data_IF_066193728415
#
_entry.id   IF_066193728415
#
_cell.length_a   1.000
_cell.length_b   1.000
_cell.length_c   1.000
_cell.angle_alpha   90.00
_cell.angle_beta   90.00
_cell.angle_gamma   90.00
#
_symmetry.space_group_name_H-M   'P 1'
#
loop_
_entity.id
_entity.type
_entity.pdbx_description
1 polymer ?
#
# COMPACT_ATOMS: atom_id res chain seq x y z
N UNK A 1 27.82 12.60 -8.05
CA UNK A 1 26.65 12.03 -8.86
C UNK A 1 25.84 12.80 -7.20
N UNK A 2 24.87 13.86 -7.29
CA UNK A 2 24.61 14.44 -6.42
C UNK A 2 23.38 13.51 -5.63
N UNK A 3 23.17 13.29 -4.49
CA UNK A 3 22.16 12.66 -3.45
C UNK A 3 20.99 13.54 -3.98
N UNK A 4 19.93 12.77 -4.08
CA UNK A 4 18.25 13.45 -4.19
C UNK A 4 18.04 12.70 -2.35
N UNK A 5 17.21 14.01 -2.42
CA UNK A 5 16.70 13.99 -0.96
C UNK A 5 14.95 13.61 -1.06
N UNK A 6 14.76 12.67 -0.78
CA UNK A 6 13.36 12.36 -0.16
C UNK A 6 12.28 14.01 -0.20
N UNK A 7 12.78 14.52 -0.16
CA UNK A 7 11.58 16.06 0.10
C UNK A 7 11.80 16.28 -1.38
N UNK A 8 12.46 16.46 -2.32
CA UNK A 8 12.37 16.41 -3.90
C UNK A 8 11.56 15.33 -4.59
N UNK A 9 10.68 14.35 -3.84
CA UNK A 9 10.08 13.61 -4.38
C UNK A 9 8.41 13.83 -4.77
N UNK A 10 8.06 14.13 -5.91
CA UNK A 10 6.96 14.24 -5.04
C UNK A 10 5.82 12.85 -4.97
N UNK A 11 6.24 12.16 -5.67
CA UNK A 11 5.27 10.77 -5.53
C UNK A 11 6.28 9.53 -5.23
N UNK A 12 5.74 8.65 -4.48
CA UNK A 12 6.07 7.00 -3.96
C UNK A 12 5.61 6.35 -4.39
N UNK A 13 4.89 5.42 -5.47
CA UNK A 13 4.39 4.18 -5.70
C UNK A 13 4.69 3.05 -4.93
N UNK A 14 3.68 2.63 -4.07
CA UNK A 14 3.87 1.23 -3.17
C UNK A 14 3.23 0.22 -3.38
N UNK A 15 4.24 -0.83 -4.85
CA UNK A 15 3.92 -1.21 -6.02
C UNK A 15 3.20 -2.84 -4.75
N UNK A 16 1.84 -3.14 -4.75
CA UNK A 16 1.85 -4.18 -3.44
C UNK A 16 2.13 -4.04 -2.61
N UNK A 17 0.93 -4.45 -1.43
CA UNK A 17 0.96 -4.46 -0.36
C UNK A 17 1.82 -4.51 1.22
N UNK A 18 2.97 -5.33 0.47
CA UNK A 18 3.98 -5.69 1.21
C UNK A 18 5.04 -4.49 1.38
N UNK A 19 5.18 -3.39 0.27
CA UNK A 19 5.55 -2.16 0.38
C UNK A 19 5.71 -1.67 1.73
N UNK A 20 4.03 -1.64 1.96
CA UNK A 20 3.61 -0.90 2.92
C UNK A 20 4.35 -0.49 4.15
N UNK A 21 5.33 -1.51 4.60
CA UNK A 21 6.02 -1.55 5.91
C UNK A 21 6.75 0.16 5.69
N UNK A 22 6.94 0.47 4.43
CA UNK A 22 8.02 1.67 4.46
C UNK A 22 7.28 2.74 4.99
N UNK A 23 6.25 3.03 5.18
CA UNK A 23 4.65 4.03 5.62
C UNK A 23 5.35 3.57 7.50
N UNK A 24 5.75 2.67 7.78
CA UNK A 24 6.32 2.33 9.41
C UNK A 24 7.89 3.41 9.40
N UNK A 25 8.62 3.08 8.52
CA UNK A 25 10.04 3.84 8.53
C UNK A 25 10.04 5.19 8.30
N UNK A 26 8.94 5.66 7.96
CA UNK A 26 9.12 7.04 7.30
C UNK A 26 7.57 7.61 7.42
N UNK A 27 7.39 7.81 8.69
CA UNK A 27 6.06 8.14 9.04
C UNK A 27 5.38 10.04 8.79
N UNK A 28 6.57 10.47 8.55
CA UNK A 28 7.02 12.21 8.04
C UNK A 28 6.38 12.28 7.10
N UNK A 29 6.43 11.57 5.90
CA UNK A 29 5.97 11.51 4.42
C UNK A 29 4.90 10.73 3.90
N UNK A 30 4.29 10.45 4.67
CA UNK A 30 2.64 9.88 4.05
C UNK A 30 1.82 10.64 2.97
N UNK A 31 2.25 11.91 3.13
CA UNK A 31 1.28 12.92 1.78
C UNK A 31 2.27 12.33 0.19
N UNK A 32 3.64 11.73 0.67
CA UNK A 32 4.45 11.45 -0.72
C UNK A 32 3.91 9.96 -1.62
N UNK A 33 2.68 8.92 -0.68
CA UNK A 33 2.76 8.09 -0.89
C UNK A 33 1.79 7.71 -1.44
N UNK A 34 1.57 6.45 -2.53
CA UNK A 34 0.44 5.79 -2.86
C UNK A 34 0.56 4.59 -3.03
N UNK A 35 -0.30 3.90 -2.52
CA UNK A 35 -0.69 2.25 -2.72
C UNK A 35 -1.23 1.73 -3.90
N UNK A 36 -0.35 0.76 -4.87
CA UNK A 36 -1.23 0.48 -5.88
C UNK A 36 -1.17 -1.06 -5.28
N UNK A 37 -2.60 -1.68 -5.71
CA UNK A 37 -2.56 -3.18 -5.72
C UNK A 37 -2.69 -3.69 -6.41
N UNK A 38 -1.45 -5.25 -6.97
CA UNK A 38 -2.10 -5.80 -8.12
C UNK A 38 -2.64 -7.09 -7.79
N UNK A 39 -2.43 -7.63 -6.17
CA UNK A 39 -3.35 -8.64 -6.24
C UNK A 39 -4.85 -8.63 -5.82
N UNK A 40 -5.92 -9.06 -6.33
CA UNK A 40 -7.53 -8.91 -5.79
C UNK A 40 -7.64 -9.72 -4.52
N UNK A 41 -6.74 -10.74 -4.10
CA UNK A 41 -7.51 -11.77 -3.23
C UNK A 41 -6.58 -11.54 -2.53
N UNK A 42 -6.88 -12.32 -1.44
CA UNK A 42 -6.63 -12.17 0.17
C UNK A 42 -5.19 -12.74 0.32
N UNK A 43 -4.41 -13.60 -0.31
CA UNK A 43 -2.74 -14.12 -0.57
C UNK A 43 -1.98 -12.72 -0.93
N UNK A 44 -2.60 -11.82 -1.43
CA UNK A 44 -1.54 -10.57 -1.84
C UNK A 44 -1.21 -9.58 -0.66
N UNK A 45 -1.94 -9.88 0.47
CA UNK A 45 -2.20 -8.94 1.94
C UNK A 45 -1.37 -9.87 2.94
N UNK A 46 0.12 -9.45 3.01
CA UNK A 46 0.77 -10.34 3.98
C UNK A 46 0.32 -9.66 5.43
N UNK A 47 0.58 -10.69 6.61
CA UNK A 47 0.08 -10.05 7.87
C UNK A 47 1.41 -10.54 8.24
N UNK A 48 1.91 -9.37 9.26
CA UNK A 48 2.90 -9.95 9.97
C UNK A 48 2.66 -9.63 12.13
N UNK A 49 3.69 -10.68 12.43
CA UNK A 49 3.32 -10.55 14.04
C UNK A 49 3.68 -9.44 14.72
N UNK A 50 2.82 -8.77 15.19
CA UNK A 50 3.05 -7.35 16.05
C UNK A 50 4.44 -6.77 16.83
N UNK A 51 4.67 -7.96 17.42
CA UNK A 51 5.68 -8.17 18.37
C UNK A 51 7.36 -7.90 17.35
N UNK A 52 7.14 -8.50 16.17
CA UNK A 52 8.35 -8.07 14.96
C UNK A 52 7.96 -6.89 14.40
N UNK A 53 7.00 -6.07 13.91
CA UNK A 53 6.78 -5.16 13.75
C UNK A 53 7.05 -4.17 15.00
N UNK A 54 6.88 -4.05 15.85
CA UNK A 54 7.26 -2.92 17.63
C UNK A 54 8.64 -3.31 17.27
N UNK A 55 9.18 -4.45 17.34
CA UNK A 55 11.19 -4.56 17.13
C UNK A 55 11.18 -3.62 16.55
N UNK A 56 11.01 -4.33 15.05
CA UNK A 56 11.28 -2.85 13.73
C UNK A 56 11.43 -1.81 13.99
N UNK A 57 10.07 -0.87 14.23
CA UNK A 57 9.92 -0.34 13.96
C UNK A 57 9.36 0.82 14.97
N UNK A 58 9.61 0.46 15.87
CA UNK A 58 8.88 1.07 17.21
C UNK A 58 7.56 1.44 17.31
N UNK A 59 6.56 0.85 16.30
CA UNK A 59 5.21 1.51 16.25
C UNK A 59 4.62 0.48 17.03
N UNK A 60 3.28 0.99 18.24
CA UNK A 60 2.66 0.26 18.76
C UNK A 60 1.75 -0.80 17.88
N UNK A 61 2.18 -2.38 18.05
CA UNK A 61 1.04 -3.18 16.95
C UNK A 61 0.41 -3.76 17.98
N UNK A 62 -0.87 -4.49 17.38
CA UNK A 62 -1.84 -5.73 17.91
C UNK A 62 -0.89 -6.80 17.54
N UNK A 63 -1.94 -8.14 17.82
CA UNK A 63 -1.27 -9.15 18.06
C UNK A 63 -0.78 -9.57 16.10
N UNK A 64 -1.25 -8.71 15.43
CA UNK A 64 -0.67 -8.97 13.71
C UNK A 64 -1.23 -8.03 13.14
N UNK A 65 -0.61 -7.46 12.05
CA UNK A 65 -0.79 -6.41 10.91
C UNK A 65 -0.99 -6.87 9.52
N UNK A 66 -2.24 -6.58 8.94
CA UNK A 66 -2.17 -6.52 7.53
C UNK A 66 -2.21 -5.69 6.76
N UNK A 67 -0.62 -5.96 6.25
CA UNK A 67 0.11 -4.65 5.16
C UNK A 67 -0.97 -3.54 4.37
N UNK A 68 -2.17 -4.26 4.35
CA UNK A 68 -3.17 -3.52 3.40
C UNK A 68 -3.38 -2.59 4.12
N UNK A 69 -4.18 -3.08 5.41
CA UNK A 69 -5.31 -2.44 6.04
C UNK A 69 -4.37 -1.52 7.00
N UNK A 70 -3.18 -1.42 7.18
CA UNK A 70 -2.44 -0.48 7.58
C UNK A 70 -2.14 0.64 7.02
N UNK A 71 -1.95 -0.02 5.17
CA UNK A 71 -1.92 1.26 4.01
C UNK A 71 -3.04 2.05 3.98
N UNK A 72 -4.08 1.56 4.33
CA UNK A 72 -5.46 1.66 3.61
C UNK A 72 -5.19 2.92 5.33
N UNK A 73 -5.43 2.78 6.34
CA UNK A 73 -6.18 3.46 7.12
C UNK A 73 -5.07 4.65 6.97
N UNK A 74 -3.53 4.54 6.67
CA UNK A 74 -2.53 5.72 6.68
C UNK A 74 -2.87 6.65 5.73
N UNK A 75 -3.12 5.64 4.71
CA UNK A 75 -3.17 6.87 3.26
C UNK A 75 -4.29 7.13 2.74
N UNK A 76 -5.85 6.61 3.47
CA UNK A 76 -7.20 6.57 3.12
C UNK A 76 -7.56 6.80 1.39
N UNK A 77 -6.78 6.07 0.67
CA UNK A 77 -6.72 5.50 -0.71
C UNK A 77 -5.43 4.75 -1.44
N UNK A 78 -6.59 3.35 -2.34
CA UNK A 78 -5.23 3.22 -3.43
C UNK A 78 -6.04 3.00 -4.64
N UNK A 79 -5.21 2.31 -5.31
CA UNK A 79 -5.62 2.31 -6.88
C UNK A 79 -4.99 0.70 -7.22
N UNK A 80 -6.16 0.52 -7.72
CA UNK A 80 -6.18 -1.01 -8.15
C UNK A 80 -6.47 -0.99 -9.80
N UNK A 81 -5.92 -2.18 -10.34
CA UNK A 81 -5.07 -2.23 -11.96
C UNK A 81 -6.43 -2.67 -12.87
N UNK A 82 -7.57 -2.89 -12.35
CA UNK A 82 -8.92 -3.09 -13.43
C UNK A 82 -10.05 -2.70 -12.19
N UNK A 83 -11.01 -2.32 -13.16
CA UNK A 83 -12.46 -2.30 -12.76
C UNK A 83 -13.48 -3.21 -11.94
N UNK A 84 -12.46 -4.73 -12.56
CA UNK A 84 -12.78 -6.17 -12.45
C UNK A 84 -12.34 -6.07 -10.53
N UNK A 85 -10.84 -5.46 -10.72
CA UNK A 85 -9.77 -5.43 -9.32
C UNK A 85 -10.76 -4.84 -8.13
N UNK A 86 -11.44 -3.90 -8.19
CA UNK A 86 -11.76 -2.75 -7.68
C UNK A 86 -13.41 -3.69 -6.93
N UNK A 87 -14.12 -4.51 -7.92
CA UNK A 87 -15.35 -5.38 -7.07
C UNK A 87 -15.00 -6.21 -6.27
N UNK A 88 -13.68 -7.08 -6.78
CA UNK A 88 -13.37 -8.00 -5.88
C UNK A 88 -12.85 -7.69 -4.49
N UNK A 89 -11.63 -6.91 -4.96
CA UNK A 89 -11.33 -6.12 -3.54
C UNK A 89 -11.87 -5.23 -2.29
N UNK A 90 -13.02 -4.84 -2.84
CA UNK A 90 -14.43 -4.20 -2.36
C UNK A 90 -15.12 -5.06 -1.35
N UNK A 91 -14.83 -6.35 -1.82
CA UNK A 91 -15.60 -7.64 -1.22
C UNK A 91 -14.90 -8.13 0.05
N UNK A 92 -13.21 -8.67 -0.21
CA UNK A 92 -11.77 -9.04 0.58
C UNK A 92 -12.01 -7.43 1.59
N UNK A 93 -12.08 -6.49 1.22
CA UNK A 93 -11.88 -5.17 2.65
C UNK A 93 -12.72 -4.26 2.52
N UNK A 94 -14.47 -4.69 2.73
CA UNK A 94 -15.32 -3.68 2.94
C UNK A 94 -15.87 -2.44 3.56
N UNK A 95 -14.84 -2.81 4.36
CA UNK A 95 -15.00 -1.64 5.49
C UNK A 95 -14.43 -0.01 4.42
N UNK A 96 -13.03 -0.46 3.37
CA UNK A 96 -12.36 0.18 2.91
C UNK A 96 -12.93 0.64 1.27
N UNK A 97 -14.34 0.21 0.96
CA UNK A 97 -14.53 -0.39 0.01
C UNK A 97 -14.40 1.14 -1.34
N UNK A 98 -15.04 2.28 -0.88
CA UNK A 98 -14.65 3.08 -1.49
C UNK A 98 -13.27 3.98 -1.46
N UNK A 99 -12.60 3.66 -1.34
CA UNK A 99 -11.05 4.35 -1.19
C UNK A 99 -10.45 3.53 -2.44
N UNK A 100 -10.69 2.86 -2.96
CA UNK A 100 -10.19 1.97 -4.35
C UNK A 100 -10.49 2.56 -5.37
N UNK A 101 -9.34 3.27 -6.71
CA UNK A 101 -9.66 3.73 -7.36
C UNK A 101 -9.08 3.16 -8.70
N UNK A 102 -9.87 2.47 -9.31
CA UNK A 102 -9.43 1.78 -10.91
C UNK A 102 -8.83 2.76 -12.00
N UNK A 103 -7.26 1.79 -11.93
CA UNK A 103 -6.74 2.23 -13.15
C UNK A 103 -6.49 1.08 -14.09
N UNK A 104 -6.93 0.82 -14.68
CA UNK A 104 -6.52 -0.32 -16.28
C UNK A 104 -5.22 -0.53 -16.46
N UNK A 105 -4.34 -1.34 -16.19
CA UNK A 105 -3.14 -1.51 -16.52
C UNK A 105 -2.93 -1.54 -18.06
N UNK A 106 -1.58 -0.64 -18.49
CA UNK A 106 -1.34 -0.76 -20.13
C UNK A 106 0.21 -1.22 -20.65
N UNK A 107 0.35 -1.59 -21.13
CA UNK A 107 1.38 -2.51 -21.71
C UNK A 107 2.27 -1.32 -22.77
N UNK A 108 3.12 -1.33 -23.27
CA UNK A 108 4.04 -0.46 -23.95
C UNK A 108 4.64 -1.32 -25.31
N UNK A 109 3.93 -0.67 -26.39
CA UNK A 109 3.84 -1.36 -28.07
C UNK A 109 5.22 -1.66 -28.60
N UNK A 110 6.16 -0.85 -28.13
CA UNK A 110 7.76 -0.83 -29.02
C UNK A 110 8.52 -1.58 -28.09
N UNK A 111 7.93 -2.80 -27.41
CA UNK A 111 8.94 -3.37 -26.78
C UNK A 111 10.28 -3.80 -27.36
#
# INVERSE_FOLDING_TARGET
>A
MGRIGINEIDVIDLQESYTSLILMALPGYLDKFRLIIHTPGPWGHPSYPGEYVQKEFGVPAGKHIVSTIYALEKLGKAIVVSMKHREIISKVFPEFSEVFRPITNGIYLRR
#
